data_IF_626778068359
#
_entry.id   IF_626778068359
#
_cell.length_a   1.000
_cell.length_b   1.000
_cell.length_c   1.000
_cell.angle_alpha   90.00
_cell.angle_beta   90.00
_cell.angle_gamma   90.00
#
_symmetry.space_group_name_H-M   'P 1'
#
loop_
_entity.id
_entity.type
_entity.pdbx_description
1 polymer ?
#
# COMPACT_ATOMS: atom_id res chain seq x y z
N UNK A 1 28.04 1.12 -6.12
CA UNK A 1 28.82 0.51 -4.94
C UNK A 1 28.01 0.32 -3.77
N UNK A 2 27.45 1.51 -3.08
CA UNK A 2 26.67 1.57 -1.95
C UNK A 2 25.60 0.43 -1.70
N UNK A 3 24.89 0.48 -2.71
CA UNK A 3 23.41 -0.16 -2.83
C UNK A 3 23.46 -2.17 -2.91
N UNK A 4 24.34 -2.41 -3.53
CA UNK A 4 24.89 -3.68 -3.75
C UNK A 4 25.52 -4.05 -2.35
N UNK A 5 25.95 -3.17 -1.74
CA UNK A 5 26.48 -3.39 -0.38
C UNK A 5 25.60 -3.65 0.84
N UNK A 6 24.30 -2.97 0.55
CA UNK A 6 23.29 -3.09 1.60
C UNK A 6 22.35 -3.99 1.13
N UNK A 7 22.62 -4.95 0.34
CA UNK A 7 21.47 -5.97 -0.39
C UNK A 7 22.47 -7.03 0.67
N UNK A 8 23.90 -7.01 0.08
CA UNK A 8 24.66 -8.01 0.52
C UNK A 8 24.67 -8.12 2.34
N UNK A 9 24.81 -7.00 2.97
CA UNK A 9 24.70 -7.14 4.43
C UNK A 9 22.79 -7.63 4.64
N UNK A 10 21.83 -7.39 4.12
CA UNK A 10 20.73 -7.62 4.75
C UNK A 10 20.49 -9.44 4.55
N UNK A 11 21.00 -9.87 2.98
CA UNK A 11 21.15 -11.20 2.89
C UNK A 11 21.99 -12.06 3.56
N UNK A 12 23.10 -11.42 4.45
CA UNK A 12 23.81 -12.28 5.56
C UNK A 12 23.19 -12.24 6.70
N UNK A 13 22.50 -10.84 7.05
CA UNK A 13 21.95 -10.53 8.26
C UNK A 13 20.38 -11.91 8.28
N UNK A 14 19.99 -11.95 7.41
CA UNK A 14 18.59 -12.73 7.41
C UNK A 14 19.32 -14.37 7.68
N UNK A 15 20.56 -14.73 6.67
CA UNK A 15 21.08 -16.03 7.17
C UNK A 15 21.76 -16.66 8.24
N UNK A 16 21.86 -15.52 9.24
CA UNK A 16 22.56 -15.36 10.43
C UNK A 16 21.51 -15.39 11.55
N UNK A 17 20.26 -14.37 11.19
CA UNK A 17 19.66 -14.49 12.56
C UNK A 17 18.59 -16.30 12.79
N UNK A 18 17.94 -16.17 13.20
CA UNK A 18 16.93 -17.65 14.41
C UNK A 18 15.91 -16.67 14.56
N UNK A 19 15.26 -15.08 14.84
CA UNK A 19 14.64 -14.41 15.28
C UNK A 19 13.84 -14.24 14.05
N UNK A 20 12.48 -14.81 14.29
CA UNK A 20 11.34 -14.43 12.97
C UNK A 20 11.17 -12.98 13.02
N UNK A 21 11.08 -12.19 13.60
CA UNK A 21 10.73 -10.94 13.99
C UNK A 21 11.84 -10.21 12.86
N UNK A 22 13.33 -10.24 13.92
CA UNK A 22 14.06 -9.82 12.83
C UNK A 22 14.24 -10.19 11.12
N UNK A 23 14.03 -11.27 11.29
CA UNK A 23 13.87 -12.05 9.50
C UNK A 23 12.73 -11.10 8.88
N UNK A 24 11.44 -10.83 9.61
CA UNK A 24 10.35 -10.09 8.95
C UNK A 24 11.17 -8.98 8.57
N UNK A 25 11.38 -8.40 10.00
CA UNK A 25 11.49 -6.76 9.48
C UNK A 25 13.09 -6.43 8.14
N UNK A 26 13.71 -7.56 8.29
CA UNK A 26 15.08 -7.40 6.98
C UNK A 26 14.61 -8.11 5.60
N UNK A 27 13.65 -8.72 5.70
CA UNK A 27 12.85 -9.16 4.38
C UNK A 27 12.01 -7.84 3.93
N UNK A 28 11.19 -7.03 4.66
CA UNK A 28 10.81 -5.81 4.74
C UNK A 28 11.72 -5.05 4.11
N UNK A 29 12.60 -4.70 4.57
CA UNK A 29 13.71 -3.71 4.37
C UNK A 29 14.47 -4.14 2.57
N UNK A 30 14.92 -5.37 2.90
CA UNK A 30 15.28 -5.87 1.38
C UNK A 30 14.23 -5.95 0.01
N UNK A 31 12.67 -5.94 0.56
CA UNK A 31 11.35 -5.93 -1.04
C UNK A 31 11.97 -4.35 -0.66
N UNK A 32 11.72 -3.32 -0.13
CA UNK A 32 11.92 -1.87 -0.43
C UNK A 32 13.09 -1.61 -1.03
N UNK A 33 14.47 -2.28 -0.93
CA UNK A 33 15.74 -1.75 -1.36
C UNK A 33 15.66 -2.06 -2.83
N UNK A 34 15.18 -3.67 -2.80
CA UNK A 34 15.00 -4.06 -4.58
C UNK A 34 13.45 -3.34 -5.23
N UNK A 35 12.59 -2.68 -4.33
CA UNK A 35 11.76 -1.88 -5.13
C UNK A 35 12.46 -0.40 -5.40
N UNK A 36 13.24 0.20 -4.79
CA UNK A 36 13.77 1.24 -4.84
C UNK A 36 14.78 1.55 -5.86
N UNK A 37 14.81 -0.18 -6.40
CA UNK A 37 16.17 -0.47 -7.54
C UNK A 37 15.31 -1.04 -9.03
N UNK A 38 13.76 -0.66 -9.16
CA UNK A 38 13.48 -0.67 -10.20
C UNK A 38 13.52 -2.81 -10.41
N UNK A 39 13.98 -3.93 -9.37
CA UNK A 39 14.20 -5.12 -9.01
C UNK A 39 12.76 -5.72 -8.73
N UNK A 40 11.80 -4.99 -9.35
CA UNK A 40 10.18 -6.12 -9.09
C UNK A 40 10.29 -7.67 -8.47
N UNK A 41 10.39 -8.14 -9.11
CA UNK A 41 10.77 -9.62 -8.98
C UNK A 41 11.22 -10.14 -7.96
N UNK A 42 12.27 -9.15 -7.56
CA UNK A 42 13.57 -9.34 -6.00
C UNK A 42 12.34 -9.25 -4.90
N UNK A 43 11.86 -7.49 -5.26
CA UNK A 43 11.10 -7.38 -4.46
C UNK A 43 10.00 -7.75 -3.81
N UNK A 44 8.93 -8.66 -5.14
CA UNK A 44 7.88 -9.45 -4.68
C UNK A 44 7.81 -10.47 -3.99
N UNK A 45 9.56 -11.43 -4.38
CA UNK A 45 9.97 -12.55 -3.63
C UNK A 45 9.61 -12.06 -2.07
N UNK A 46 10.61 -11.00 -2.08
CA UNK A 46 10.99 -10.60 -0.37
C UNK A 46 9.76 -10.02 0.46
N UNK A 47 8.94 -9.73 -0.36
CA UNK A 47 7.30 -9.24 0.53
C UNK A 47 6.71 -10.34 0.52
N UNK A 48 7.29 -11.21 -0.11
CA UNK A 48 6.24 -12.57 -0.08
C UNK A 48 6.59 -13.40 1.09
N UNK A 49 8.52 -13.34 1.47
CA UNK A 49 8.51 -13.99 2.08
C UNK A 49 8.12 -13.11 3.98
N UNK A 50 8.07 -11.52 3.87
CA UNK A 50 7.68 -11.39 4.87
C UNK A 50 6.13 -11.05 5.57
N UNK A 51 5.46 -11.82 4.11
CA UNK A 51 4.13 -11.84 4.73
C UNK A 51 4.07 -13.07 5.28
N UNK A 52 4.96 -14.18 4.75
CA UNK A 52 4.57 -15.48 5.42
C UNK A 52 5.05 -16.05 7.04
N UNK A 53 5.97 -14.84 6.94
CA UNK A 53 6.67 -14.66 8.57
C UNK A 53 5.27 -13.75 9.26
N UNK A 54 4.99 -13.15 8.78
CA UNK A 54 3.95 -12.09 9.52
C UNK A 54 2.76 -12.65 9.94
N UNK A 55 2.58 -13.47 8.81
CA UNK A 55 1.21 -14.47 9.24
C UNK A 55 1.55 -16.10 10.29
N UNK A 56 2.66 -16.36 10.56
CA UNK A 56 3.13 -17.60 11.21
C UNK A 56 3.37 -16.41 12.60
N UNK A 57 3.30 -15.09 12.20
CA UNK A 57 3.94 -14.17 13.86
C UNK A 57 2.49 -13.43 14.55
N UNK A 58 1.38 -14.10 13.72
CA UNK A 58 0.05 -13.20 13.75
C UNK A 58 0.34 -11.65 13.69
N UNK A 59 1.32 -11.38 13.19
CA UNK A 59 1.49 -9.79 13.29
C UNK A 59 0.57 -9.25 12.10
N UNK A 60 -0.10 -8.66 12.29
CA UNK A 60 -1.49 -8.12 11.03
C UNK A 60 -0.42 -6.82 10.58
N UNK A 61 -0.09 -5.45 11.23
CA UNK A 61 0.26 -4.98 10.87
C UNK A 61 1.38 -5.10 9.77
N UNK A 62 2.46 -5.66 10.04
CA UNK A 62 3.71 -5.98 9.11
C UNK A 62 3.13 -6.68 7.65
N UNK A 63 2.07 -7.78 8.15
CA UNK A 63 1.17 -8.24 6.94
C UNK A 63 0.51 -6.97 6.26
N UNK A 64 -0.26 -6.44 6.61
CA UNK A 64 -0.79 -5.11 5.89
C UNK A 64 0.80 -4.38 4.83
N UNK A 65 1.62 -4.34 5.56
CA UNK A 65 2.56 -3.00 4.75
C UNK A 65 2.87 -4.38 3.57
N UNK A 66 3.35 -5.50 3.63
CA UNK A 66 3.80 -6.67 2.65
C UNK A 66 2.78 -6.43 2.07
N UNK A 67 1.48 -6.73 1.88
CA UNK A 67 -0.06 -6.64 1.16
C UNK A 67 0.08 -5.48 0.31
N UNK A 68 0.13 -4.09 0.89
CA UNK A 68 0.27 -2.92 0.41
C UNK A 68 1.02 -2.76 -0.45
N UNK A 69 2.57 -2.81 -0.28
CA UNK A 69 3.35 -3.45 -1.38
C UNK A 69 3.14 -3.93 -2.51
N UNK A 70 3.09 -5.26 -2.59
CA UNK A 70 2.47 -6.21 -3.23
C UNK A 70 1.32 -5.46 -4.09
N UNK A 71 0.39 -5.33 -3.55
CA UNK A 71 -0.85 -4.55 -4.68
C UNK A 71 -0.46 -3.33 -5.66
N UNK A 72 0.25 -2.40 -4.82
CA UNK A 72 1.16 -1.38 -5.87
C UNK A 72 2.04 -1.76 -6.52
N UNK A 73 2.91 -2.94 -6.58
CA UNK A 73 4.08 -3.28 -7.52
C UNK A 73 2.98 -4.35 -8.55
N UNK A 74 2.09 -4.96 -8.00
CA UNK A 74 1.04 -5.40 -9.52
C UNK A 74 0.33 -4.22 -10.29
N UNK A 75 -0.10 -3.22 -9.49
CA UNK A 75 -0.73 -2.26 -10.11
C UNK A 75 0.13 -1.61 -11.07
N UNK A 76 1.42 -1.54 -10.26
CA UNK A 76 2.47 -0.99 -11.88
C UNK A 76 2.85 -2.20 -12.84
N UNK A 77 2.76 -2.75 -12.64
CA UNK A 77 3.09 -3.97 -13.65
C UNK A 77 1.77 -3.90 -14.41
N UNK A 78 0.76 -3.19 -14.21
CA UNK A 78 -0.98 -3.94 -14.72
C UNK A 78 -1.48 -5.24 -14.82
N UNK A 79 -1.17 -5.92 -13.37
CA UNK A 79 -1.47 -7.23 -13.55
C UNK A 79 -2.41 -7.33 -12.42
N UNK A 80 -4.04 -6.83 -13.17
CA UNK A 80 -5.13 -6.26 -12.46
C UNK A 80 -5.58 -7.75 -11.16
N UNK A 81 -5.19 -8.94 -11.84
CA UNK A 81 -6.16 -9.65 -10.92
C UNK A 81 -4.98 -9.83 -9.15
N UNK A 82 -4.21 -9.94 -9.36
CA UNK A 82 -2.94 -10.24 -8.34
C UNK A 82 -3.26 -8.46 -7.87
N UNK A 83 -3.17 -7.47 -8.31
CA UNK A 83 -3.24 -6.36 -7.78
C UNK A 83 -4.62 -6.00 -6.88
N UNK A 84 -5.59 -6.04 -7.54
CA UNK A 84 -6.69 -6.50 -6.80
C UNK A 84 -6.94 -7.66 -5.44
N UNK A 85 -6.17 -8.24 -5.84
CA UNK A 85 -6.55 -9.37 -4.79
C UNK A 85 -5.70 -8.68 -3.34
N UNK A 86 -4.43 -8.07 -3.56
CA UNK A 86 -3.49 -7.87 -2.82
C UNK A 86 -4.27 -6.72 -1.79
N UNK A 87 -4.53 -5.36 -2.93
CA UNK A 87 -5.53 -4.85 -2.36
C UNK A 87 -6.43 -4.91 -1.32
N UNK A 88 -7.45 -6.22 -1.56
CA UNK A 88 -8.10 -6.54 -0.62
C UNK A 88 -7.89 -7.28 0.63
N UNK A 89 -6.71 -7.95 0.56
CA UNK A 89 -6.12 -8.65 1.92
C UNK A 89 -5.10 -7.38 2.57
N UNK A 90 -4.98 -6.39 1.73
CA UNK A 90 -4.56 -5.28 2.50
C UNK A 90 -5.53 -4.87 3.46
N UNK A 91 -6.78 -4.87 2.51
CA UNK A 91 -8.11 -3.69 3.36
C UNK A 91 -8.55 -4.87 4.55
N UNK A 92 -8.34 -6.43 4.24
CA UNK A 92 -8.25 -6.72 5.66
C UNK A 92 -7.55 -7.19 6.57
N UNK A 93 -6.23 -6.81 5.90
CA UNK A 93 -5.37 -6.92 7.31
C UNK A 93 -4.97 -6.03 7.90
N UNK A 94 -5.15 -4.86 7.31
CA UNK A 94 -5.26 -3.13 8.03
C UNK A 94 -6.47 -3.59 9.25
N UNK A 95 -7.40 -4.10 9.13
CA UNK A 95 -8.23 -3.89 9.87
C UNK A 95 -8.22 -4.92 11.01
N UNK A 96 -7.47 -6.17 11.02
CA UNK A 96 -7.24 -6.77 11.71
C UNK A 96 -5.79 -6.29 12.77
N UNK A 97 -5.21 -5.92 12.07
CA UNK A 97 -4.72 -4.77 12.62
C UNK A 97 -4.68 -3.90 14.04
N UNK A 98 -5.78 -2.97 14.08
CA UNK A 98 -6.73 -2.29 14.49
C UNK A 98 -5.61 -0.50 13.65
N UNK A 99 -4.88 -0.73 12.79
CA UNK A 99 -4.26 1.11 12.95
C UNK A 99 -4.90 1.73 11.93
N UNK A 100 -5.60 2.92 12.60
CA UNK A 100 -6.82 3.96 11.63
C UNK A 100 -5.80 4.15 10.60
N UNK A 101 -4.65 4.68 10.24
CA UNK A 101 -3.87 4.49 10.20
C UNK A 101 -3.59 3.90 8.82
N UNK A 102 -3.08 2.29 8.69
CA UNK A 102 -3.67 1.72 7.66
C UNK A 102 -4.45 1.18 7.23
N UNK A 103 -5.75 1.00 8.13
CA UNK A 103 -7.29 1.27 7.74
C UNK A 103 -7.52 2.23 6.92
N UNK A 104 -7.09 3.54 7.10
CA UNK A 104 -7.59 4.57 6.48
C UNK A 104 -6.28 4.61 5.02
N UNK A 105 -4.95 4.24 4.96
CA UNK A 105 -4.59 4.22 3.79
C UNK A 105 -5.29 2.74 2.89
N UNK A 106 -5.23 1.88 3.19
CA UNK A 106 -6.32 0.70 2.39
C UNK A 106 -7.02 1.14 1.66
N UNK A 107 -7.77 2.39 1.99
CA UNK A 107 -9.20 2.87 1.42
C UNK A 107 -8.47 3.73 -0.14
N UNK A 108 -7.32 4.49 0.67
CA UNK A 108 -6.91 5.31 -0.33
C UNK A 108 -6.33 4.18 -1.54
N UNK A 109 -5.35 3.71 -1.14
CA UNK A 109 -4.35 2.77 -1.84
C UNK A 109 -5.27 1.67 -3.08
N UNK A 110 -6.41 1.52 -2.28
CA UNK A 110 -7.79 0.91 -3.14
C UNK A 110 -8.05 1.84 -4.14
N UNK A 111 -8.64 3.03 -4.19
CA UNK A 111 -9.13 3.86 -5.42
C UNK A 111 -7.71 3.69 -5.72
N UNK A 112 -6.41 4.30 -5.85
CA UNK A 112 -5.58 4.61 -6.63
C UNK A 112 -4.86 3.60 -7.76
N UNK A 113 -5.10 1.90 -6.98
CA UNK A 113 -4.86 0.63 -8.01
C UNK A 113 -5.89 0.57 -8.98
N UNK A 114 -7.21 1.28 -8.66
CA UNK A 114 -8.46 1.67 -9.47
C UNK A 114 -8.02 2.67 -10.75
N UNK A 115 -7.40 3.50 -10.63
CA UNK A 115 -7.43 4.71 -11.51
C UNK A 115 -5.78 4.55 -12.57
N UNK A 116 -5.38 3.62 -11.15
CA UNK A 116 -3.95 2.86 -12.10
C UNK A 116 -4.20 2.40 -13.26
N UNK A 117 -4.96 1.03 -12.84
CA UNK A 117 -5.64 -0.02 -14.10
C UNK A 117 -6.29 0.70 -14.94
N UNK A 118 -7.06 1.71 -14.60
CA UNK A 118 -7.76 1.91 -15.45
C UNK A 118 -7.12 2.78 -17.06
N UNK A 119 -5.84 4.01 -16.32
CA UNK A 119 -5.01 4.54 -17.13
C UNK A 119 -4.70 3.33 -18.10
N UNK A 120 -3.62 2.26 -17.43
CA UNK A 120 -3.25 1.10 -18.32
C UNK A 120 -3.93 0.78 -19.24
N UNK A 121 -5.29 -0.05 -18.43
CA UNK A 121 -5.68 -1.18 -19.73
C UNK A 121 -6.88 -0.72 -20.13
N UNK A 122 -8.10 0.02 -19.06
CA UNK A 122 -9.34 0.10 -19.47
C UNK A 122 -9.81 1.14 -20.22
N UNK A 123 -9.94 2.39 -19.36
CA UNK A 123 -10.25 3.45 -19.70
C UNK A 123 -11.73 3.58 -19.74
N UNK A 124 -12.13 2.68 -18.71
CA UNK A 124 -13.08 2.60 -18.64
C UNK A 124 -13.76 3.49 -17.22
N UNK A 125 -15.25 3.77 -17.22
CA UNK A 125 -16.01 4.86 -16.11
C UNK A 125 -16.32 4.02 -15.47
N UNK A 126 -16.30 2.45 -14.93
CA UNK A 126 -16.12 1.98 -14.61
C UNK A 126 -15.19 1.50 -13.44
N UNK A 127 -14.00 1.85 -13.86
CA UNK A 127 -12.62 1.60 -12.48
C UNK A 127 -12.81 3.09 -11.68
N UNK A 128 -13.07 4.18 -12.80
CA UNK A 128 -13.19 5.64 -12.32
C UNK A 128 -13.95 5.81 -11.29
N UNK A 129 -15.32 5.19 -11.34
CA UNK A 129 -16.50 5.30 -10.43
C UNK A 129 -16.04 4.44 -9.12
N UNK A 130 -15.38 3.14 -9.38
CA UNK A 130 -14.96 2.19 -7.75
C UNK A 130 -13.70 3.24 -7.52
N UNK A 131 -12.73 3.87 -8.47
CA UNK A 131 -11.45 4.79 -7.48
C UNK A 131 -12.26 5.99 -6.74
N UNK A 132 -13.17 6.54 -7.13
CA UNK A 132 -14.25 7.51 -6.67
C UNK A 132 -14.62 7.17 -5.38
N UNK A 133 -15.34 6.12 -5.53
CA UNK A 133 -15.94 5.15 -4.50
C UNK A 133 -14.91 4.95 -3.20
N UNK A 134 -13.52 4.37 -2.79
CA UNK A 134 -13.17 4.19 -1.95
C UNK A 134 -12.08 5.57 -2.00
N UNK A 135 -11.70 6.39 -2.78
CA UNK A 135 -11.48 7.96 -2.45
C UNK A 135 -12.47 8.05 -1.29
N UNK A 136 -13.73 8.34 -1.57
CA UNK A 136 -15.06 8.70 -0.88
C UNK A 136 -15.31 8.35 0.39
N UNK A 137 -14.85 6.74 0.82
CA UNK A 137 -14.97 5.74 1.97
C UNK A 137 -13.37 5.96 2.71
N UNK A 138 -12.26 6.84 2.42
CA UNK A 138 -11.41 7.09 2.60
C UNK A 138 -11.20 8.29 3.39
N UNK A 139 -11.80 9.58 3.07
CA UNK A 139 -12.48 10.80 2.89
C UNK A 139 -13.44 10.26 4.40
N UNK A 140 -14.20 9.60 4.35
CA UNK A 140 -15.48 9.42 5.43
C UNK A 140 -14.69 9.12 6.18
N UNK A 141 -13.88 7.65 6.18
CA UNK A 141 -12.67 7.46 7.74
C UNK A 141 -12.08 8.35 8.11
N UNK A 142 -11.10 9.35 7.52
CA UNK A 142 -10.28 10.50 7.83
C UNK A 142 -11.45 11.42 8.92
N UNK A 143 -12.58 11.75 8.55
CA UNK A 143 -13.61 13.01 9.11
C UNK A 143 -14.15 12.29 10.44
N UNK A 144 -14.25 10.43 10.50
CA UNK A 144 -14.48 9.84 11.70
C UNK A 144 -13.36 9.50 12.91
N UNK A 145 -12.21 9.24 11.74
CA UNK A 145 -10.89 8.70 12.85
C UNK A 145 -9.74 9.61 12.77
N UNK A 146 -9.56 10.65 12.08
CA UNK A 146 -8.63 11.34 11.61
C UNK A 146 -7.74 11.77 13.16
N UNK A 147 -7.97 12.34 14.31
CA UNK A 147 -7.91 12.04 15.27
C UNK A 147 -6.78 11.27 16.06
N UNK A 148 -7.26 9.71 15.76
CA UNK A 148 -6.52 8.50 16.07
C UNK A 148 -5.30 8.13 15.27
N UNK A 149 -5.59 8.69 13.71
CA UNK A 149 -4.51 9.06 12.78
C UNK A 149 -3.25 9.95 13.37
N UNK A 150 -3.59 10.90 13.98
CA UNK A 150 -2.92 11.83 14.05
C UNK A 150 -2.33 11.81 15.92
N UNK A 151 -2.68 11.06 16.53
CA UNK A 151 -2.12 10.44 17.53
C UNK A 151 -1.05 9.69 17.57
N UNK A 152 -1.06 9.15 16.16
CA UNK A 152 0.16 8.20 15.97
C UNK A 152 0.97 9.01 14.88
N UNK A 153 2.24 9.29 16.03
CA UNK A 153 3.57 10.03 15.62
C UNK A 153 3.91 9.06 14.69
N UNK A 154 3.76 7.81 14.69
CA UNK A 154 5.06 7.48 13.82
C UNK A 154 4.39 7.13 12.28
N UNK A 155 2.71 6.82 12.19
CA UNK A 155 2.18 7.34 11.34
C UNK A 155 2.11 8.08 10.49
N UNK A 156 2.17 9.41 11.45
CA UNK A 156 2.43 11.24 10.72
C UNK A 156 3.79 10.78 9.91
N UNK A 157 4.88 10.76 10.76
CA UNK A 157 6.03 10.97 9.86
C UNK A 157 6.27 10.30 8.54
N UNK A 158 5.45 8.98 8.63
CA UNK A 158 5.93 8.10 7.69
C UNK A 158 4.28 8.62 6.13
N UNK A 159 3.26 8.82 6.85
CA UNK A 159 2.39 8.82 5.97
C UNK A 159 1.86 10.09 5.92
N UNK A 160 1.85 11.16 6.90
CA UNK A 160 1.09 12.20 6.92
C UNK A 160 0.29 12.33 7.99
N UNK A 161 -0.47 13.57 8.20
CA UNK A 161 -1.42 13.57 9.09
C UNK A 161 -2.63 13.33 8.06
N UNK A 162 -4.22 13.44 9.02
CA UNK A 162 -5.44 13.17 8.50
C UNK A 162 -5.72 14.63 7.61
N UNK A 163 -4.98 15.76 8.20
CA UNK A 163 -5.18 16.93 7.34
C UNK A 163 -4.71 16.67 5.54
N UNK A 164 -3.21 16.71 6.04
CA UNK A 164 -2.21 16.27 4.57
C UNK A 164 -3.34 15.20 3.82
N UNK A 165 -3.44 14.00 4.60
CA UNK A 165 -4.31 12.79 3.73
C UNK A 165 -5.78 13.28 3.26
N UNK A 166 -6.07 13.83 3.57
CA UNK A 166 -7.32 14.35 3.19
C UNK A 166 -7.84 15.40 2.24
N UNK A 167 -6.58 16.57 1.81
CA UNK A 167 -6.24 17.39 0.90
C UNK A 167 -5.84 16.74 -0.38
N UNK A 168 -4.98 15.44 -0.30
CA UNK A 168 -4.55 14.97 -1.45
C UNK A 168 -5.85 14.56 -2.19
N UNK A 169 -6.91 13.59 -1.07
CA UNK A 169 -7.87 12.90 -1.95
C UNK A 169 -8.99 13.68 -2.34
N UNK A 170 -9.43 14.63 -1.76
CA UNK A 170 -10.00 15.25 -2.35
C UNK A 170 -9.85 16.25 -3.65
N UNK A 171 -8.36 16.75 -4.06
CA UNK A 171 -7.55 17.19 -5.30
C UNK A 171 -7.81 16.10 -6.08
N UNK A 172 -7.89 14.30 -5.91
CA UNK A 172 -8.23 13.29 -6.56
C UNK A 172 -9.57 13.36 -6.97
N UNK A 173 -10.40 13.42 -6.26
CA UNK A 173 -12.19 13.40 -6.49
C UNK A 173 -13.09 14.48 -7.19
N UNK A 174 -12.07 15.62 -6.91
CA UNK A 174 -12.28 16.58 -7.90
C UNK A 174 -11.67 17.08 -9.33
N UNK A 175 -10.96 16.18 -9.46
CA UNK A 175 -10.50 15.85 -10.88
C UNK A 175 -11.29 14.62 -11.41
N UNK A 176 -11.73 13.46 -10.93
CA UNK A 176 -13.07 12.74 -11.54
C UNK A 176 -14.13 13.57 -11.62
N UNK A 177 -14.79 14.10 -10.75
CA UNK A 177 -15.98 14.77 -11.23
C UNK A 177 -15.87 16.01 -12.22
N UNK A 178 -14.99 16.71 -11.76
CA UNK A 178 -14.78 17.37 -13.11
C UNK A 178 -14.40 16.93 -14.40
N UNK A 179 -13.68 15.69 -14.66
CA UNK A 179 -13.34 14.80 -15.79
C UNK A 179 -14.50 14.45 -16.83
N UNK A 180 -15.48 13.94 -15.63
CA UNK A 180 -17.13 13.54 -16.32
C UNK A 180 -17.55 14.56 -17.26
N UNK A 181 -17.94 15.85 -16.09
CA UNK A 181 -18.50 16.79 -17.43
C UNK A 181 -18.15 16.88 -18.57
N UNK A 182 -16.81 16.93 -19.31
CA UNK A 182 -16.22 17.13 -20.48
C UNK A 182 -16.02 16.11 -21.09
N UNK A 183 -16.61 14.69 -20.77
CA UNK A 183 -17.49 13.64 -21.99
C UNK A 183 -18.69 13.66 -22.34
N UNK A 184 -19.57 14.60 -21.37
CA UNK A 184 -20.72 14.93 -21.92
C UNK A 184 -21.20 15.65 -22.86
N UNK A 185 -20.18 16.67 -23.39
CA UNK A 185 -19.95 17.88 -23.83
C UNK A 185 -19.93 17.69 -25.19
#
# INVERSE_FOLDING_TARGET
>A
MKKRRREEELRREISRTNDANKQLDLFSELGDLYRSNGEWELAVNSYKKAAQLATSLANHLDLSFAHRALAEIYAEEGERTEALKYADLFRQTAQMSGSCSQIQLSLHVSGWIYEKLNIQQSHDSADLQEALSWCMKSIDYIKKFGHRIDADRKAVRVGGDSARRKAGLVGLSSFYVNGQNYEES
#
